data_IF_249612997535
#
_entry.id   IF_249612997535
#
_cell.length_a   1.000
_cell.length_b   1.000
_cell.length_c   1.000
_cell.angle_alpha   90.00
_cell.angle_beta   90.00
_cell.angle_gamma   90.00
#
_symmetry.space_group_name_H-M   'P 1'
#
loop_
_entity.id
_entity.type
_entity.pdbx_description
1 polymer ?
#
# COMPACT_ATOMS: atom_id res chain seq x y z
N UNK A 1 -8.49 1.70 -14.95
CA UNK A 1 -7.58 1.28 -14.19
C UNK A 1 -6.94 2.97 -13.40
N UNK A 2 -7.35 3.05 -11.92
CA UNK A 2 -7.38 4.47 -11.54
C UNK A 2 -6.50 4.09 -10.22
N UNK A 3 -5.50 4.99 -9.67
CA UNK A 3 -4.52 5.06 -8.43
C UNK A 3 -5.49 4.91 -7.24
N UNK A 4 -5.39 4.13 -6.14
CA UNK A 4 -6.10 4.46 -5.14
C UNK A 4 -5.88 5.75 -4.52
N UNK A 5 -6.91 6.56 -3.96
CA UNK A 5 -6.95 7.73 -3.20
C UNK A 5 -7.03 7.32 -1.88
N UNK A 6 -6.71 8.36 -0.91
CA UNK A 6 -6.96 8.18 0.22
C UNK A 6 -8.80 7.70 0.59
N UNK A 7 -9.55 8.42 0.17
CA UNK A 7 -10.96 8.53 0.24
C UNK A 7 -11.60 6.88 -0.08
N UNK A 8 -10.84 6.30 -1.24
CA UNK A 8 -10.90 4.85 -1.52
C UNK A 8 -10.68 4.29 -0.36
N UNK A 9 -9.52 4.11 0.14
CA UNK A 9 -9.21 3.59 1.44
C UNK A 9 -10.02 3.84 2.58
N UNK A 10 -10.67 4.75 2.85
CA UNK A 10 -11.66 5.28 4.17
C UNK A 10 -12.81 4.27 3.43
N UNK A 11 -13.31 4.16 2.33
CA UNK A 11 -14.59 3.71 2.05
C UNK A 11 -14.45 1.98 1.69
N UNK A 12 -13.28 2.05 1.80
CA UNK A 12 -12.79 0.43 2.16
C UNK A 12 -12.83 -0.16 3.50
N UNK A 13 -12.61 1.02 4.04
CA UNK A 13 -12.30 0.38 5.69
C UNK A 13 -13.39 0.50 6.44
N UNK A 14 -14.77 1.16 5.72
CA UNK A 14 -15.94 1.05 6.03
C UNK A 14 -17.19 0.87 5.72
N UNK A 15 -16.50 -1.01 4.87
CA UNK A 15 -17.27 -1.25 4.00
C UNK A 15 -18.11 -2.53 4.92
N UNK A 16 -19.20 -2.74 4.75
CA UNK A 16 -20.56 -3.72 5.67
C UNK A 16 -19.78 -4.39 6.06
N UNK A 17 -19.70 -4.92 7.63
CA UNK A 17 -19.39 -6.32 7.89
C UNK A 17 -17.43 -6.48 8.56
N UNK A 18 -17.22 -5.35 7.55
CA UNK A 18 -15.85 -5.28 8.29
C UNK A 18 -15.54 -4.22 9.91
N UNK A 19 -15.43 -5.23 10.88
CA UNK A 19 -15.36 -4.95 12.48
C UNK A 19 -13.27 -5.32 12.38
N UNK A 20 -12.64 -4.86 11.57
CA UNK A 20 -11.20 -5.27 12.11
C UNK A 20 -10.60 -4.33 11.65
N UNK A 21 -10.73 -3.41 11.09
CA UNK A 21 -10.26 -2.25 10.77
C UNK A 21 -9.28 -2.51 9.50
N UNK A 22 -8.03 -2.24 9.66
CA UNK A 22 -7.09 -2.27 8.62
C UNK A 22 -6.91 -3.65 7.56
N UNK A 23 -7.19 -4.70 8.77
CA UNK A 23 -6.78 -6.09 8.92
C UNK A 23 -7.88 -6.18 8.16
N UNK A 24 -9.00 -6.06 8.40
CA UNK A 24 -10.00 -6.11 7.22
C UNK A 24 -9.59 -5.91 5.85
N UNK A 25 -9.07 -5.19 5.51
CA UNK A 25 -8.70 -4.78 3.90
C UNK A 25 -7.45 -5.32 3.74
N UNK A 26 -6.76 -6.25 4.77
CA UNK A 26 -5.75 -7.37 4.04
C UNK A 26 -6.09 -8.82 3.78
N UNK A 27 -5.82 -9.37 2.72
CA UNK A 27 -5.31 -10.85 2.59
C UNK A 27 -5.27 -11.66 3.57
N UNK A 28 -5.43 -13.03 3.99
CA UNK A 28 -5.54 -13.78 5.06
C UNK A 28 -3.96 -14.17 5.26
N UNK A 29 -3.14 -14.17 3.76
CA UNK A 29 -1.71 -14.33 3.40
C UNK A 29 -0.78 -13.29 4.12
N UNK A 30 -1.39 -12.25 4.28
CA UNK A 30 -0.76 -11.16 4.76
C UNK A 30 -1.18 -10.24 6.21
N UNK A 31 -1.26 -11.57 7.14
CA UNK A 31 -1.76 -10.92 8.30
C UNK A 31 -3.55 -10.22 8.41
N UNK A 32 -4.54 -10.27 7.27
CA UNK A 32 -5.49 -9.91 7.65
C UNK A 32 -6.68 -11.22 7.42
N UNK A 33 -7.78 -10.37 7.62
CA UNK A 33 -9.22 -11.30 7.88
C UNK A 33 -10.40 -10.96 6.45
N UNK A 34 -9.75 -10.19 5.24
CA UNK A 34 -10.29 -9.74 4.34
C UNK A 34 -11.80 -9.28 4.20
N UNK A 35 -12.32 -9.18 5.27
CA UNK A 35 -14.04 -8.72 5.72
C UNK A 35 -14.26 -7.48 4.57
N UNK A 36 -13.30 -6.72 4.23
CA UNK A 36 -14.16 -6.15 3.16
C UNK A 36 -14.10 -6.46 1.56
N UNK A 37 -13.94 -7.63 1.55
CA UNK A 37 -13.18 -7.61 0.23
C UNK A 37 -12.65 -7.70 -0.66
N UNK A 38 -11.67 -6.59 -0.37
CA UNK A 38 -10.65 -5.84 -0.63
C UNK A 38 -9.27 -6.34 0.04
N UNK A 39 -7.89 -6.85 -0.96
CA UNK A 39 -7.36 -7.83 -0.72
C UNK A 39 -5.97 -7.23 -0.81
N UNK A 40 -5.54 -6.46 0.44
CA UNK A 40 -3.85 -5.73 0.24
C UNK A 40 -3.16 -7.09 0.39
N UNK A 41 -2.46 -6.84 0.16
CA UNK A 41 -1.34 -7.57 0.06
C UNK A 41 0.24 -7.05 -0.22
N UNK A 42 1.33 -7.59 0.92
CA UNK A 42 2.62 -7.31 1.33
C UNK A 42 3.60 -7.26 -0.15
N UNK A 43 3.19 -6.45 -0.74
CA UNK A 43 4.40 -6.58 -2.38
C UNK A 43 5.30 -5.78 -2.43
N UNK A 44 5.54 -5.04 -0.64
CA UNK A 44 6.99 -4.20 -1.08
C UNK A 44 6.95 -3.19 -1.94
N UNK A 45 8.18 -2.83 -2.31
CA UNK A 45 8.77 -2.11 -3.28
C UNK A 45 9.92 -2.26 -3.65
N UNK A 46 10.04 -2.17 -5.25
CA UNK A 46 11.55 -1.92 -5.68
C UNK A 46 12.13 -0.71 -5.72
N UNK A 47 13.57 -0.83 -5.25
CA UNK A 47 14.01 0.58 -5.27
C UNK A 47 15.34 0.86 -6.87
N UNK A 48 15.28 1.87 -7.03
CA UNK A 48 16.18 2.20 -8.39
C UNK A 48 17.89 1.44 -8.16
N UNK A 49 18.09 1.02 -7.77
CA UNK A 49 18.80 0.07 -8.20
C UNK A 49 18.09 -1.84 -8.37
N UNK A 50 17.23 -1.69 -8.28
CA UNK A 50 16.61 -2.94 -8.82
C UNK A 50 16.13 -4.20 -7.75
N UNK A 51 16.52 -3.79 -6.37
CA UNK A 51 16.74 -4.53 -4.93
C UNK A 51 15.56 -4.20 -4.90
N UNK A 52 14.84 -5.50 -3.98
CA UNK A 52 13.04 -5.07 -3.71
C UNK A 52 13.33 -5.10 -1.68
N UNK A 53 12.32 -4.34 -1.26
CA UNK A 53 12.34 -4.60 0.57
C UNK A 53 11.18 -4.45 0.74
N UNK A 54 10.69 -4.90 1.91
CA UNK A 54 9.46 -4.95 2.52
C UNK A 54 8.38 -6.11 1.92
N UNK A 55 8.81 -7.15 1.17
CA UNK A 55 8.51 -8.54 0.30
C UNK A 55 7.51 -9.17 1.79
N UNK A 56 6.39 -9.38 1.71
CA UNK A 56 5.87 -9.83 2.83
C UNK A 56 5.28 -9.17 4.27
N UNK A 57 6.06 -7.92 4.17
CA UNK A 57 5.86 -7.27 5.27
C UNK A 57 4.66 -6.24 5.23
N UNK A 58 4.55 -5.04 3.87
CA UNK A 58 4.53 -3.59 3.65
C UNK A 58 3.46 -3.66 2.44
N UNK A 59 2.91 -2.72 2.07
CA UNK A 59 2.13 -2.11 0.79
C UNK A 59 2.12 -1.32 0.34
N UNK A 60 2.61 -0.30 -0.48
CA UNK A 60 2.68 0.69 -0.52
C UNK A 60 2.45 1.40 -1.84
N UNK A 61 2.07 2.80 -1.35
CA UNK A 61 1.49 3.60 -2.60
C UNK A 61 1.79 4.85 -2.33
N UNK A 62 1.16 5.67 -3.90
CA UNK A 62 2.40 7.11 -3.90
C UNK A 62 1.02 7.77 -4.72
N UNK A 63 0.67 9.34 -3.92
CA UNK A 63 -0.06 10.00 -3.59
C UNK A 63 0.05 10.82 -5.27
N UNK A 64 -1.10 11.49 -6.28
CA UNK A 64 -0.59 12.28 -6.95
C UNK A 64 -0.20 13.78 -6.64
N UNK A 65 0.52 13.63 -5.54
CA UNK A 65 0.87 14.99 -4.84
C UNK A 65 2.55 14.82 -4.84
N UNK A 66 3.19 15.89 -5.26
CA UNK A 66 4.47 16.45 -5.24
C UNK A 66 5.30 16.57 -3.82
N UNK A 67 6.61 16.46 -3.99
CA UNK A 67 7.16 16.72 -2.47
C UNK A 67 7.24 18.57 -3.10
N UNK A 68 7.18 19.34 -1.90
CA UNK A 68 7.60 21.06 -2.07
C UNK A 68 8.50 21.56 -2.59
N UNK A 69 9.40 20.86 -2.20
CA UNK A 69 10.78 21.66 -3.19
C UNK A 69 11.90 20.06 -4.01
N UNK A 70 11.23 18.89 -4.06
CA UNK A 70 12.36 17.93 -4.49
C UNK A 70 11.12 17.17 -5.63
N UNK A 71 11.87 18.10 -6.74
CA UNK A 71 10.87 16.89 -8.04
C UNK A 71 10.64 15.56 -8.34
N UNK A 72 12.10 15.04 -7.79
CA UNK A 72 12.22 13.39 -7.92
C UNK A 72 11.85 12.62 -6.64
N UNK A 73 10.71 13.52 -5.86
CA UNK A 73 9.98 12.78 -4.56
C UNK A 73 8.70 13.32 -5.02
N UNK A 74 7.76 12.40 -3.74
CA UNK A 74 6.44 12.11 -4.40
C UNK A 74 5.75 12.12 -2.96
N UNK A 75 4.78 12.65 -2.52
CA UNK A 75 3.93 11.94 -1.19
C UNK A 75 3.49 10.84 -1.36
N UNK A 76 3.57 10.10 -0.60
CA UNK A 76 3.06 8.64 -0.47
C UNK A 76 2.45 8.20 0.73
N UNK A 77 2.26 6.39 0.97
CA UNK A 77 1.77 5.95 2.57
C UNK A 77 1.85 4.94 1.87
N UNK A 78 1.57 4.12 3.49
CA UNK A 78 1.90 2.54 3.38
C UNK A 78 1.57 1.75 4.42
N UNK A 79 1.15 0.51 4.57
CA UNK A 79 0.83 -0.19 5.73
C UNK A 79 1.43 -1.31 5.95
N UNK A 80 1.64 -1.93 7.12
CA UNK A 80 2.45 -2.98 6.81
C UNK A 80 1.47 -4.01 8.08
N UNK A 81 1.86 -5.61 7.85
CA UNK A 81 1.56 -7.00 8.95
C UNK A 81 1.73 -6.00 10.48
N UNK A 82 1.92 -5.16 10.91
CA UNK A 82 2.45 -4.70 12.51
C UNK A 82 1.38 -3.67 12.57
N UNK A 83 0.70 -2.83 11.30
CA UNK A 83 0.19 -2.00 11.77
C UNK A 83 -1.52 -2.02 12.27
N UNK A 84 -2.06 -0.83 12.89
CA UNK A 84 -3.60 -1.20 13.12
C UNK A 84 -4.20 -0.31 12.48
N UNK A 85 -3.33 0.99 11.62
CA UNK A 85 -4.43 1.79 10.83
C UNK A 85 -2.87 2.29 9.38
N UNK A 86 -3.06 2.77 8.18
CA UNK A 86 -2.75 3.85 7.38
C UNK A 86 -1.88 4.40 8.14
N UNK A 87 -0.90 4.34 7.32
CA UNK A 87 0.82 5.45 7.59
C UNK A 87 0.28 7.04 7.49
N UNK A 88 0.88 7.71 7.78
CA UNK A 88 0.55 8.89 7.60
C UNK A 88 1.46 9.71 6.21
N UNK A 89 1.70 10.75 5.64
CA UNK A 89 1.73 11.30 4.54
C UNK A 89 3.46 11.02 4.64
N UNK A 90 3.65 10.17 3.92
CA UNK A 90 5.33 9.84 3.74
C UNK A 90 5.98 10.59 2.52
N UNK A 91 7.10 9.95 2.25
CA UNK A 91 7.86 10.54 1.15
C UNK A 91 8.52 9.47 0.44
N UNK A 92 8.55 9.33 -0.87
CA UNK A 92 9.14 8.27 -2.00
C UNK A 92 10.25 8.55 -2.73
N UNK A 93 10.89 8.33 -3.45
CA UNK A 93 11.22 8.17 -4.77
C UNK A 93 10.26 8.04 -5.58
N UNK A 94 10.18 9.24 -6.75
CA UNK A 94 9.31 8.69 -7.42
C UNK A 94 9.69 7.66 -8.79
N UNK A 95 11.09 6.79 -8.90
CA UNK A 95 11.38 5.98 -9.47
C UNK A 95 10.97 4.76 -8.89
N UNK A 96 10.63 4.50 -7.80
CA UNK A 96 10.34 3.36 -6.65
C UNK A 96 9.06 2.79 -7.26
N UNK A 97 9.11 1.65 -7.87
CA UNK A 97 8.04 0.50 -8.05
C UNK A 97 7.49 0.15 -6.95
N UNK A 98 6.64 0.36 -6.56
CA UNK A 98 5.30 0.30 -5.21
C UNK A 98 4.29 -0.35 -5.71
N UNK A 99 4.22 -1.61 -4.38
CA UNK A 99 3.09 -2.48 -4.83
C UNK A 99 2.98 -3.02 -6.13
N UNK A 100 4.28 -3.17 -6.38
CA UNK A 100 4.25 -3.99 -8.14
C UNK A 100 4.94 -5.18 -7.73
N UNK A 101 3.69 -6.29 -8.14
CA UNK A 101 4.41 -8.03 -8.29
C UNK A 101 4.41 -8.17 -10.04
N UNK A 102 5.51 -8.93 -9.69
CA UNK A 102 5.72 -9.87 -11.16
C UNK A 102 4.50 -10.70 -11.02
N UNK A 103 4.12 -10.49 -12.36
CA UNK A 103 2.79 -11.58 -12.62
C UNK A 103 3.57 -12.57 -13.42
N UNK A 104 4.68 -12.68 -13.60
CA UNK A 104 4.75 -13.74 -14.56
C UNK A 104 5.47 -14.93 -13.54
N UNK A 105 4.41 -16.00 -14.05
CA UNK A 105 4.30 -17.55 -13.94
C UNK A 105 5.21 -18.08 -13.94
N UNK A 106 5.83 -19.38 -12.93
CA UNK A 106 6.37 -20.22 -12.93
C UNK A 106 8.00 -19.99 -12.17
#
# INVERSE_FOLDING_TARGET
WRLLTYDDLVVILNADGNEDGIKGARAQGFGGYNTTGYSLLGAGYRKNDGSFKDINDGTYWMYPLEHETNVTRVRSSYTSIHQTAFAGLGVNDKSYGVSVRCVKSK
#
